data_IF_828360973889
#
_entry.id   IF_828360973889
#
_cell.length_a   1.000
_cell.length_b   1.000
_cell.length_c   1.000
_cell.angle_alpha   90.00
_cell.angle_beta   90.00
_cell.angle_gamma   90.00
#
_symmetry.space_group_name_H-M   'P 1'
#
loop_
_entity.id
_entity.type
_entity.pdbx_description
1 polymer ?
#
# COMPACT_ATOMS: atom_id res chain seq x y z
N UNK A 1 -13.17 4.69 -14.62
CA UNK A 1 -13.65 2.72 -15.05
C UNK A 1 -12.95 2.33 -14.33
N UNK A 2 -13.48 1.75 -13.50
CA UNK A 2 -12.61 0.80 -13.10
C UNK A 2 -11.78 -0.52 -13.83
N UNK A 3 -10.67 -0.64 -14.10
CA UNK A 3 -10.40 -1.18 -15.13
C UNK A 3 -10.47 -2.87 -14.78
N UNK A 4 -10.28 -3.67 -15.09
CA UNK A 4 -10.33 -5.28 -15.51
C UNK A 4 -8.98 -5.66 -14.21
N UNK A 5 -8.01 -4.99 -14.57
CA UNK A 5 -6.98 -5.57 -13.84
C UNK A 5 -7.36 -4.47 -12.14
N UNK A 6 -7.95 -3.81 -11.55
CA UNK A 6 -8.08 -3.00 -10.73
C UNK A 6 -8.84 -4.28 -9.69
N UNK A 7 -10.16 -4.35 -10.46
CA UNK A 7 -10.85 -6.14 -9.75
C UNK A 7 -10.26 -7.25 -9.68
N UNK A 8 -9.46 -7.53 -10.39
CA UNK A 8 -8.72 -8.64 -10.63
C UNK A 8 -7.93 -8.27 -8.90
N UNK A 9 -6.81 -7.99 -8.62
CA UNK A 9 -6.28 -6.98 -7.64
C UNK A 9 -7.39 -7.04 -6.45
N UNK A 10 -8.21 -6.75 -6.33
CA UNK A 10 -9.60 -6.44 -5.06
C UNK A 10 -9.87 -7.92 -5.09
N UNK A 11 -9.85 -8.90 -6.00
CA UNK A 11 -10.83 -10.03 -5.52
C UNK A 11 -9.08 -10.91 -4.51
N UNK A 12 -7.97 -10.80 -5.60
CA UNK A 12 -6.88 -11.28 -5.20
C UNK A 12 -6.59 -11.14 -3.85
N UNK A 13 -6.44 -9.49 -3.28
CA UNK A 13 -6.80 -9.10 -1.79
C UNK A 13 -7.81 -9.73 -0.87
N UNK A 14 -8.56 -10.14 -1.25
CA UNK A 14 -9.61 -10.17 -0.50
C UNK A 14 -9.27 -12.21 -0.09
N UNK A 15 -9.21 -12.74 -1.48
CA UNK A 15 -8.52 -14.30 -1.47
C UNK A 15 -7.48 -14.55 -0.28
N UNK A 16 -6.66 -12.78 -0.08
CA UNK A 16 -5.75 -13.44 0.86
C UNK A 16 -5.90 -12.97 1.96
N UNK A 17 -7.41 -12.84 2.58
CA UNK A 17 -7.69 -12.45 3.75
C UNK A 17 -7.27 -11.25 4.53
N UNK A 18 -6.69 -10.02 3.59
CA UNK A 18 -6.80 -9.05 3.34
C UNK A 18 -7.61 -7.69 3.29
N UNK A 19 -7.46 -6.42 4.40
CA UNK A 19 -8.21 -5.59 3.95
C UNK A 19 -7.87 -4.58 3.07
N UNK A 20 -8.63 -4.16 1.74
CA UNK A 20 -8.10 -3.68 0.80
C UNK A 20 -7.89 -2.23 1.21
N UNK A 21 -8.68 -1.67 2.43
CA UNK A 21 -8.19 -0.40 3.10
C UNK A 21 -6.42 -0.14 3.73
N UNK A 22 -6.39 -1.02 4.23
CA UNK A 22 -5.14 -1.84 4.56
C UNK A 22 -4.16 -1.55 3.39
N UNK A 23 -4.32 -2.13 2.64
CA UNK A 23 -3.38 -2.08 1.16
C UNK A 23 -3.53 -1.43 0.24
N UNK A 24 -4.26 -0.32 0.68
CA UNK A 24 -3.67 0.79 -0.06
C UNK A 24 -3.06 1.68 0.41
N UNK A 25 -2.77 2.03 1.79
CA UNK A 25 -2.11 2.46 2.93
C UNK A 25 -0.79 1.83 2.80
N UNK A 26 -0.68 0.37 2.61
CA UNK A 26 0.56 0.04 2.26
C UNK A 26 1.47 0.04 1.24
N UNK A 27 0.60 0.45 0.25
CA UNK A 27 1.00 0.49 -1.38
C UNK A 27 1.70 2.48 -1.50
N UNK A 28 0.86 3.03 -0.38
CA UNK A 28 1.61 4.33 -0.40
C UNK A 28 2.89 4.55 0.73
N UNK A 29 2.82 3.54 1.64
CA UNK A 29 4.28 3.18 2.91
C UNK A 29 5.48 3.07 1.58
N UNK A 30 5.04 1.69 0.81
CA UNK A 30 5.54 1.23 -0.13
C UNK A 30 6.30 2.02 -1.53
N UNK A 31 5.68 3.04 -1.79
CA UNK A 31 5.81 3.96 -2.63
C UNK A 31 6.96 5.01 -2.21
N UNK A 32 6.80 5.26 -0.60
CA UNK A 32 7.37 6.22 -0.21
C UNK A 32 9.03 5.48 0.59
N UNK A 33 8.87 4.42 0.45
CA UNK A 33 10.07 3.56 0.65
C UNK A 33 10.74 3.72 -0.21
N UNK A 34 10.49 3.20 -1.46
CA UNK A 34 10.84 3.24 -2.62
C UNK A 34 11.90 4.22 -3.35
N UNK A 35 11.26 5.18 -3.39
CA UNK A 35 11.56 6.72 -3.92
C UNK A 35 12.33 6.95 -2.76
N UNK A 36 12.74 6.75 -1.55
CA UNK A 36 13.38 7.45 -0.44
C UNK A 36 15.15 6.68 -0.79
N UNK A 37 14.54 5.78 -1.19
CA UNK A 37 15.77 4.41 -0.99
C UNK A 37 16.17 4.79 -3.10
N UNK A 38 15.80 4.68 -3.70
CA UNK A 38 15.91 5.50 -5.29
C UNK A 38 15.42 6.27 -5.77
N UNK A 39 15.82 7.60 -5.73
CA UNK A 39 14.59 8.82 -6.25
C UNK A 39 14.31 9.43 -7.99
N UNK A 40 15.01 7.78 -8.18
CA UNK A 40 15.38 8.09 -9.48
C UNK A 40 14.59 6.85 -10.25
N UNK A 41 14.13 6.17 -9.68
CA UNK A 41 13.51 5.17 -10.00
C UNK A 41 12.00 5.07 -10.82
N UNK A 42 11.64 4.92 -11.86
CA UNK A 42 10.25 4.54 -12.69
C UNK A 42 9.71 3.47 -12.41
N UNK A 43 8.10 3.99 -11.84
CA UNK A 43 7.24 2.71 -12.28
C UNK A 43 5.69 3.59 -12.33
N UNK A 44 4.84 2.65 -13.09
CA UNK A 44 3.75 3.39 -13.07
C UNK A 44 2.85 2.83 -12.22
N UNK A 45 2.59 1.45 -11.71
CA UNK A 45 1.90 1.19 -10.71
C UNK A 45 2.33 0.61 -9.18
N UNK A 46 2.28 -0.15 -8.41
CA UNK A 46 2.07 -0.95 -7.24
C UNK A 46 1.11 -2.32 -7.69
N UNK A 47 1.10 -3.31 -7.87
CA UNK A 47 0.16 -4.20 -7.53
C UNK A 47 0.23 -5.49 -6.34
N UNK A 48 -0.20 -5.39 -5.77
CA UNK A 48 -0.78 -6.59 -4.92
C UNK A 48 -0.53 -8.00 -5.58
N UNK A 49 0.31 -9.06 -4.73
CA UNK A 49 0.61 -10.52 -5.45
C UNK A 49 1.00 -11.57 -4.37
N UNK A 50 0.35 -12.30 -4.16
CA UNK A 50 1.15 -13.49 -3.35
C UNK A 50 1.92 -14.51 -4.14
N UNK A 51 3.61 -14.72 -4.51
CA UNK A 51 4.19 -15.27 -4.01
C UNK A 51 4.27 -16.92 -4.75
N UNK A 52 5.03 -17.97 -5.06
CA UNK A 52 4.72 -18.88 -5.27
C UNK A 52 4.70 -19.80 -3.31
N UNK A 53 5.84 -19.15 -2.62
CA UNK A 53 6.18 -19.71 -1.20
C UNK A 53 4.86 -19.07 -0.43
N UNK A 54 3.58 -18.68 -1.25
CA UNK A 54 3.04 -17.78 0.06
C UNK A 54 3.13 -15.75 0.42
N UNK A 55 4.03 -15.61 0.61
CA UNK A 55 4.97 -14.39 1.05
C UNK A 55 3.38 -13.59 0.47
N UNK A 56 3.41 -12.71 0.64
CA UNK A 56 2.33 -11.41 0.21
C UNK A 56 3.67 -9.92 -0.10
N UNK A 57 3.53 -9.92 -1.40
CA UNK A 57 3.71 -8.80 -2.18
C UNK A 57 3.29 -7.96 -2.94
N UNK A 58 4.41 -7.03 -2.97
CA UNK A 58 3.55 -5.42 -4.03
C UNK A 58 4.93 -5.55 -5.47
N UNK A 59 4.38 -6.13 -6.46
CA UNK A 59 5.26 -5.65 -7.52
C UNK A 59 4.66 -4.69 -8.31
N UNK A 60 6.02 -4.31 -8.35
CA UNK A 60 6.68 -2.98 -9.63
C UNK A 60 6.11 -3.04 -10.34
N UNK A 61 5.04 -2.33 -11.38
CA UNK A 61 5.13 -2.33 -13.10
C UNK A 61 5.78 -0.77 -13.48
N UNK A 62 6.34 -0.96 -14.67
CA UNK A 62 6.39 -0.13 -15.33
C UNK A 62 6.62 -0.41 -17.00
N UNK A 63 5.71 0.60 -17.54
CA UNK A 63 5.63 -0.24 -19.09
C UNK A 63 4.46 -1.26 -19.25
N UNK A 64 4.04 -1.59 -18.15
CA UNK A 64 3.13 -3.03 -18.00
C UNK A 64 4.25 -4.03 -17.88
N UNK A 65 5.54 -3.97 -17.88
CA UNK A 65 6.12 -5.09 -17.43
C UNK A 65 6.76 -4.92 -16.22
N UNK A 66 6.99 -6.43 -14.90
CA UNK A 66 7.06 -6.51 -14.08
C UNK A 66 8.80 -6.41 -13.49
N UNK A 67 8.78 -5.26 -12.76
CA UNK A 67 10.61 -4.56 -13.07
C UNK A 67 11.26 -4.79 -11.47
N UNK A 68 10.11 -5.95 -10.55
CA UNK A 68 11.09 -6.05 -9.24
C UNK A 68 9.79 -6.13 -7.83
N UNK A 69 9.86 -6.73 -6.99
CA UNK A 69 8.86 -6.89 -6.12
C UNK A 69 9.47 -6.71 -5.10
N UNK A 70 8.39 -6.04 -3.88
CA UNK A 70 8.68 -5.98 -2.27
C UNK A 70 7.77 -6.51 -1.34
N UNK A 71 8.54 -7.57 -0.36
CA UNK A 71 7.73 -7.98 0.71
C UNK A 71 7.13 -6.64 1.55
N UNK A 72 5.52 -7.03 2.06
CA UNK A 72 4.77 -6.35 2.38
C UNK A 72 4.67 -6.38 3.88
N UNK A 73 4.66 -8.03 4.13
CA UNK A 73 4.29 -8.83 5.81
C UNK A 73 4.27 -7.39 6.58
N UNK A 74 5.67 -6.65 6.39
CA UNK A 74 6.03 -5.93 7.94
C UNK A 74 5.12 -4.69 7.60
N UNK A 75 4.99 -3.87 6.72
CA UNK A 75 4.58 -3.07 6.05
C UNK A 75 2.85 -2.57 6.33
N UNK A 76 2.41 -4.29 6.03
CA UNK A 76 1.16 -4.48 6.40
C UNK A 76 0.93 -4.17 7.58
N UNK A 77 1.49 -5.55 8.63
CA UNK A 77 1.36 -5.49 10.00
C UNK A 77 1.41 -3.94 11.04
N UNK A 78 2.39 -3.20 10.11
CA UNK A 78 2.24 -1.84 10.83
C UNK A 78 1.03 -1.03 10.21
N UNK A 79 0.39 -1.29 8.80
CA UNK A 79 -0.33 -0.40 8.57
C UNK A 79 -1.23 -0.69 8.98
N UNK A 80 -1.76 -2.33 10.05
CA UNK A 80 -3.05 -2.73 10.10
C UNK A 80 -3.00 -1.90 11.80
N UNK A 81 -1.69 -2.45 12.34
CA UNK A 81 -1.78 -2.03 14.06
C UNK A 81 -2.35 -0.35 14.07
N UNK A 82 -1.91 0.47 13.40
CA UNK A 82 -2.88 1.86 13.45
C UNK A 82 -4.09 2.10 11.87
N UNK A 83 -4.59 1.27 11.81
CA UNK A 83 -5.90 0.73 10.76
C UNK A 83 -6.97 1.91 11.96
N UNK A 84 -6.72 1.69 13.28
CA UNK A 84 -7.76 2.32 14.08
C UNK A 84 -7.38 3.68 14.26
N UNK A 85 -6.18 4.04 14.52
CA UNK A 85 -6.08 5.77 14.79
C UNK A 85 -6.03 6.35 13.42
N UNK A 86 -6.02 5.89 12.32
CA UNK A 86 -6.77 6.58 11.14
C UNK A 86 -8.36 6.64 11.38
N UNK A 87 -8.82 7.52 12.57
CA UNK A 87 -9.98 8.12 12.32
C UNK A 87 -10.95 7.77 11.78
N UNK A 88 -12.25 7.10 11.63
CA UNK A 88 -13.21 6.91 10.80
C UNK A 88 -13.23 8.06 9.76
N UNK A 89 -12.31 7.83 8.98
CA UNK A 89 -12.58 8.58 7.74
C UNK A 89 -13.59 9.08 7.01
N UNK A 90 -14.73 8.34 7.51
CA UNK A 90 -16.22 8.36 6.70
C UNK A 90 -16.98 9.70 7.81
N UNK A 91 -16.52 10.08 8.69
CA UNK A 91 -17.10 11.62 9.75
C UNK A 91 -15.90 12.67 9.40
N UNK A 92 -15.00 12.62 8.53
CA UNK A 92 -14.42 13.99 8.29
C UNK A 92 -13.96 14.35 6.62
N UNK A 93 -15.49 14.90 6.13
CA UNK A 93 -15.49 15.26 5.18
C UNK A 93 -14.23 16.25 4.48
N UNK A 94 -13.31 16.79 4.84
CA UNK A 94 -11.89 17.51 4.67
C UNK A 94 -10.82 16.41 4.63
N UNK A 95 -10.84 15.52 5.40
CA UNK A 95 -9.50 14.88 5.30
C UNK A 95 -8.85 14.69 3.99
N UNK A 96 -7.80 14.92 3.44
CA UNK A 96 -7.18 14.36 1.78
C UNK A 96 -5.72 13.43 2.71
N UNK A 97 -6.55 12.38 2.44
CA UNK A 97 -5.39 11.34 2.56
C UNK A 97 -4.48 11.35 1.28
N UNK A 98 -3.33 11.67 1.11
CA UNK A 98 -2.38 12.23 0.08
C UNK A 98 -0.75 11.38 1.38
N UNK A 99 0.16 11.68 0.41
CA UNK A 99 2.14 11.60 0.84
C UNK A 99 1.83 12.12 2.65
N UNK A 100 1.40 13.22 2.32
CA UNK A 100 1.81 14.03 3.71
C UNK A 100 1.14 13.80 5.00
N UNK A 101 -0.17 13.46 4.74
CA UNK A 101 -1.11 12.48 5.73
C UNK A 101 -0.82 11.32 6.16
N UNK A 102 0.00 10.49 5.24
CA UNK A 102 0.31 9.58 5.86
C UNK A 102 1.35 9.49 6.50
N UNK A 103 2.27 10.31 6.22
CA UNK A 103 3.70 10.60 7.14
C UNK A 103 3.49 10.90 7.76
N UNK A 104 2.73 11.95 8.27
CA UNK A 104 2.80 13.10 9.50
C UNK A 104 1.91 11.56 10.72
N UNK A 105 1.19 10.75 10.51
CA UNK A 105 0.60 9.30 11.07
C UNK A 105 1.75 8.40 11.74
N UNK A 106 2.53 8.68 10.86
CA UNK A 106 3.94 7.50 10.91
C UNK A 106 4.66 8.53 12.23
N UNK A 107 5.09 9.63 12.05
CA UNK A 107 5.78 10.57 12.76
C UNK A 107 5.18 10.32 14.40
N UNK A 108 3.61 10.43 14.19
CA UNK A 108 2.67 10.63 15.86
C UNK A 108 3.17 9.54 16.51
N UNK A 109 3.19 7.89 15.72
CA UNK A 109 3.35 7.12 16.17
C UNK A 109 4.46 6.51 16.87
N UNK A 110 5.51 7.10 16.06
CA UNK A 110 7.03 7.08 16.66
C UNK A 110 7.10 7.49 17.88
N UNK A 111 6.39 8.83 18.21
CA UNK A 111 6.45 9.59 19.42
C UNK A 111 5.84 9.40 20.54
N UNK A 112 4.72 8.57 20.75
CA UNK A 112 3.98 8.00 21.92
C UNK A 112 5.18 6.48 22.25
#
# INVERSE_FOLDING_TARGET
MTSANQLVEKIQIFDAGKDDRVMELVKLLATDSILKNDPDIEFDELRFAVDDDGTNILVIINKGEITGAVDIDNMYEFASSHCDDFKDLRDDEDIVINREWSLNKLVEAENE
#
